data_IF_049021823316
#
_entry.id   IF_049021823316
#
_cell.length_a   1.000
_cell.length_b   1.000
_cell.length_c   1.000
_cell.angle_alpha   90.00
_cell.angle_beta   90.00
_cell.angle_gamma   90.00
#
_symmetry.space_group_name_H-M   'P 1'
#
loop_
_entity.id
_entity.type
_entity.pdbx_description
1 polymer ?
#
# COMPACT_ATOMS: atom_id res chain seq x y z
N UNK A 1 -7.30 -3.89 32.34
CA UNK A 1 -8.33 -3.94 31.36
C UNK A 1 -8.28 -5.03 29.67
N UNK A 2 -8.59 -6.16 29.75
CA UNK A 2 -7.69 -6.91 28.36
C UNK A 2 -8.01 -5.85 27.07
N UNK A 3 -6.74 -5.78 27.00
CA UNK A 3 -7.11 -5.15 25.43
C UNK A 3 -7.85 -5.96 24.30
N UNK A 4 -8.05 -6.30 23.95
CA UNK A 4 -8.49 -7.38 22.84
C UNK A 4 -7.65 -7.22 21.97
N UNK A 5 -6.91 -8.18 21.61
CA UNK A 5 -6.68 -8.12 20.31
C UNK A 5 -7.45 -8.33 18.92
N UNK A 6 -7.85 -7.28 18.57
CA UNK A 6 -8.68 -6.92 17.43
C UNK A 6 -7.99 -7.20 16.34
N UNK A 7 -8.57 -8.27 15.43
CA UNK A 7 -8.19 -8.81 14.42
C UNK A 7 -8.84 -8.22 13.20
N UNK A 8 -8.58 -7.91 12.07
CA UNK A 8 -9.03 -7.39 10.94
C UNK A 8 -8.61 -7.55 9.86
N UNK A 9 -9.63 -7.91 8.69
CA UNK A 9 -9.34 -8.33 7.38
C UNK A 9 -9.32 -6.75 6.46
N UNK A 10 -8.41 -6.62 6.07
CA UNK A 10 -8.28 -5.63 5.01
C UNK A 10 -7.88 -5.92 3.76
N UNK A 11 -8.30 -5.54 3.20
CA UNK A 11 -8.78 -5.69 1.32
C UNK A 11 -7.66 -5.32 0.54
N UNK A 12 -6.71 -5.24 -0.28
CA UNK A 12 -5.99 -4.87 -1.14
C UNK A 12 -5.86 -5.18 -2.50
N UNK A 13 -5.82 -3.66 -3.00
CA UNK A 13 -5.77 -3.64 -4.69
C UNK A 13 -4.29 -3.11 -5.08
N UNK A 14 -2.96 -3.55 -5.62
CA UNK A 14 -2.08 -3.19 -5.77
C UNK A 14 -1.51 -2.77 -7.62
N UNK A 15 -2.07 -1.69 -8.19
CA UNK A 15 -1.44 -1.55 -9.91
C UNK A 15 0.15 -0.66 -9.85
N UNK A 16 0.90 -1.51 -10.44
CA UNK A 16 2.25 -1.03 -11.02
C UNK A 16 2.17 -0.53 -12.58
N UNK A 17 2.77 0.66 -12.78
CA UNK A 17 3.01 0.98 -14.13
C UNK A 17 4.51 0.90 -14.44
N UNK A 18 4.60 -0.21 -15.40
CA UNK A 18 6.18 -0.13 -15.45
C UNK A 18 6.29 0.63 -17.67
N UNK A 19 6.85 1.92 -17.29
CA UNK A 19 7.45 2.33 -18.68
C UNK A 19 8.46 1.82 -19.39
N UNK A 20 8.88 0.68 -20.63
CA UNK A 20 9.75 0.21 -20.95
C UNK A 20 10.35 1.25 -21.85
N UNK A 21 11.54 0.86 -22.67
CA UNK A 21 12.44 1.56 -23.41
C UNK A 21 12.10 1.45 -24.83
N UNK A 22 10.79 2.06 -25.00
CA UNK A 22 10.04 1.67 -26.25
C UNK A 22 8.99 2.33 -26.40
N UNK A 23 8.21 3.27 -24.83
CA UNK A 23 6.80 3.73 -25.45
C UNK A 23 5.86 2.72 -25.09
N UNK A 24 6.06 1.84 -24.66
CA UNK A 24 5.17 0.70 -23.75
C UNK A 24 4.93 0.51 -22.99
N UNK A 25 3.59 0.82 -22.20
CA UNK A 25 3.53 1.31 -20.85
C UNK A 25 2.94 -0.85 -19.93
N UNK A 26 3.14 -1.27 -19.63
CA UNK A 26 2.65 -2.33 -19.11
C UNK A 26 1.99 -1.79 -17.86
N UNK A 27 1.03 -2.80 -17.70
CA UNK A 27 0.01 -2.19 -16.03
C UNK A 27 0.53 -3.56 -15.42
N UNK A 28 0.56 -3.77 -14.39
CA UNK A 28 0.12 -5.28 -13.47
C UNK A 28 -0.94 -4.92 -12.35
N UNK A 29 -1.66 -5.73 -12.41
CA UNK A 29 -2.79 -5.61 -11.27
C UNK A 29 -2.52 -7.03 -10.17
N UNK A 30 -2.31 -6.59 -8.78
CA UNK A 30 -2.40 -7.42 -7.59
C UNK A 30 -3.78 -7.10 -6.82
N UNK A 31 -4.23 -8.25 -6.46
CA UNK A 31 -5.29 -7.82 -5.63
C UNK A 31 -5.51 -9.12 -4.02
N UNK A 32 -5.41 -8.76 -2.75
CA UNK A 32 -5.79 -9.77 -1.96
C UNK A 32 -6.36 -9.48 -0.91
N UNK A 33 -6.34 -10.13 -0.07
CA UNK A 33 -6.72 -9.78 2.01
C UNK A 33 -6.08 -10.33 2.78
N UNK A 34 -5.73 -9.45 3.82
CA UNK A 34 -4.93 -10.08 4.63
C UNK A 34 -5.47 -9.48 5.88
N UNK A 35 -5.52 -10.44 7.01
CA UNK A 35 -5.96 -10.37 8.24
C UNK A 35 -4.76 -9.90 9.27
N UNK A 36 -4.83 -8.79 9.90
CA UNK A 36 -3.62 -7.98 10.81
C UNK A 36 -4.34 -7.55 11.76
N UNK A 37 -3.44 -7.47 12.85
CA UNK A 37 -3.78 -6.79 14.16
C UNK A 37 -3.12 -5.75 14.59
N UNK A 38 -3.37 -5.35 15.53
CA UNK A 38 -2.26 -4.08 16.15
C UNK A 38 -0.50 -4.35 16.41
N UNK A 39 0.22 -3.33 16.04
CA UNK A 39 1.51 -4.15 15.94
C UNK A 39 1.77 -4.70 14.56
N UNK A 40 1.02 -5.29 13.54
CA UNK A 40 1.74 -6.31 12.22
C UNK A 40 2.39 -5.13 11.48
N UNK A 41 3.17 -5.56 10.67
CA UNK A 41 3.36 -4.77 9.08
C UNK A 41 2.73 -5.32 8.19
N UNK A 42 1.72 -4.83 7.67
CA UNK A 42 1.50 -5.32 6.02
C UNK A 42 2.31 -6.21 5.38
N UNK A 43 2.16 -7.52 4.90
CA UNK A 43 2.67 -8.33 4.28
C UNK A 43 2.66 -7.93 2.95
N UNK A 44 2.67 -7.05 2.29
CA UNK A 44 1.99 -6.41 0.82
C UNK A 44 4.04 -6.08 0.21
N UNK A 45 3.95 -6.96 -0.55
CA UNK A 45 5.37 -6.59 -1.20
C UNK A 45 5.41 -5.46 -1.77
N UNK A 46 6.95 -4.84 -1.90
CA UNK A 46 7.05 -3.59 -2.00
C UNK A 46 6.59 -2.49 -0.66
N UNK A 47 5.69 -2.77 -0.06
CA UNK A 47 5.08 -2.04 1.30
C UNK A 47 6.01 -2.47 2.44
N UNK A 48 7.12 -2.42 2.82
CA UNK A 48 8.03 -2.60 3.64
C UNK A 48 7.57 -1.85 5.02
N UNK A 49 7.03 -0.39 4.80
CA UNK A 49 7.26 0.22 5.79
C UNK A 49 5.78 0.58 6.40
N UNK A 50 4.68 -0.13 6.04
CA UNK A 50 3.16 0.06 6.62
C UNK A 50 3.10 -0.75 7.68
N UNK A 51 2.49 0.22 8.46
CA UNK A 51 2.35 -0.83 9.93
C UNK A 51 1.21 -0.43 10.51
N UNK A 52 0.49 -1.08 11.15
CA UNK A 52 -0.58 -1.25 11.75
C UNK A 52 -0.52 -0.11 13.28
N UNK A 53 -0.98 0.67 13.66
CA UNK A 53 -0.08 1.32 15.04
C UNK A 53 -1.58 1.03 15.92
N UNK A 54 -2.91 1.35 15.73
CA UNK A 54 -4.02 0.84 16.16
C UNK A 54 -5.13 0.36 15.63
N UNK A 55 -5.83 -0.53 16.33
CA UNK A 55 -7.19 -0.77 16.12
C UNK A 55 -8.49 -1.16 16.75
N UNK A 56 -9.33 -0.02 16.30
CA UNK A 56 -10.60 0.51 17.29
C UNK A 56 -11.83 -0.16 16.13
N UNK A 57 -12.80 0.00 17.31
CA UNK A 57 -14.14 -0.59 16.00
C UNK A 57 -14.24 -0.11 15.20
N UNK A 58 -14.31 0.75 15.08
CA UNK A 58 -14.48 1.80 13.57
C UNK A 58 -13.47 2.58 12.61
N UNK A 59 -12.34 2.69 13.24
CA UNK A 59 -11.11 2.89 12.16
C UNK A 59 -9.76 2.16 12.49
N UNK A 60 -8.85 1.84 11.61
CA UNK A 60 -7.18 1.37 11.55
C UNK A 60 -6.53 2.82 11.70
N UNK A 61 -5.77 2.70 12.49
CA UNK A 61 -4.49 3.41 12.25
C UNK A 61 -3.46 2.78 11.52
N UNK A 62 -2.74 3.31 10.32
CA UNK A 62 -1.65 2.88 9.52
C UNK A 62 -0.26 3.78 9.68
N UNK A 63 0.51 3.11 10.11
CA UNK A 63 1.67 4.06 10.00
C UNK A 63 2.56 3.68 8.94
N UNK A 64 3.78 4.86 8.32
CA UNK A 64 4.26 4.21 6.89
C UNK A 64 5.10 5.70 6.76
N UNK A 65 4.91 6.27 5.47
CA UNK A 65 5.70 7.61 5.36
C UNK A 65 4.93 8.88 5.90
N UNK A 66 3.38 8.54 5.97
CA UNK A 66 2.29 9.17 6.77
C UNK A 66 1.46 8.45 7.05
N UNK A 67 1.37 8.83 8.53
CA UNK A 67 0.10 8.28 9.28
C UNK A 67 -1.10 8.20 8.49
N UNK A 68 -1.94 7.61 8.20
CA UNK A 68 -3.05 7.22 7.79
C UNK A 68 -4.34 7.03 8.32
N UNK A 69 -5.30 7.43 8.67
CA UNK A 69 -6.71 6.73 9.62
C UNK A 69 -7.96 5.73 8.19
N UNK A 70 -8.07 4.62 8.61
CA UNK A 70 -9.35 3.96 7.97
C UNK A 70 -9.62 3.82 8.31
N UNK A 71 -11.21 4.18 8.37
CA UNK A 71 -12.88 3.96 8.75
C UNK A 71 -13.36 2.87 8.18
N UNK A 72 -13.86 1.65 8.81
CA UNK A 72 -14.81 0.44 8.33
C UNK A 72 -15.53 1.34 7.30
N UNK A 73 -15.47 0.52 5.70
CA UNK A 73 -16.50 0.18 4.78
C UNK A 73 -15.76 1.94 4.31
N UNK A 74 -14.48 2.24 4.43
CA UNK A 74 -13.83 3.28 3.77
C UNK A 74 -12.42 2.29 2.93
N UNK A 75 -12.02 3.28 2.51
CA UNK A 75 -10.37 3.04 1.68
C UNK A 75 -9.66 3.76 1.70
N UNK A 76 -8.56 3.89 1.85
CA UNK A 76 -6.94 4.57 1.62
C UNK A 76 -6.96 4.36 0.31
N UNK A 77 -5.74 5.39 -0.03
CA UNK A 77 -5.14 5.27 -1.28
C UNK A 77 -3.66 5.43 -0.86
N UNK A 78 -2.37 4.70 -1.30
CA UNK A 78 -0.84 5.26 -1.20
C UNK A 78 -0.83 5.30 -2.68
N UNK A 79 -0.22 6.37 -2.69
CA UNK A 79 0.91 6.54 -4.16
C UNK A 79 1.88 6.70 -3.97
N UNK A 80 2.65 6.61 -5.05
CA UNK A 80 4.55 6.72 -4.87
C UNK A 80 4.91 6.76 -6.49
N UNK A 81 5.68 6.97 -6.99
CA UNK A 81 7.11 7.13 -7.79
C UNK A 81 8.18 6.44 -7.31
N UNK A 82 8.90 5.57 -7.92
CA UNK A 82 10.33 5.10 -7.74
C UNK A 82 10.83 5.54 -8.36
N UNK A 83 12.04 6.52 -8.03
CA UNK A 83 12.96 6.95 -8.81
C UNK A 83 13.59 5.97 -9.90
N UNK A 84 13.69 6.66 -10.89
CA UNK A 84 13.64 5.82 -12.12
C UNK A 84 15.61 5.68 -12.27
N UNK A 85 16.39 5.16 -13.69
CA UNK A 85 17.70 5.49 -13.29
C UNK A 85 18.09 6.35 -14.40
N UNK A 86 18.88 6.77 -14.33
CA UNK A 86 19.74 7.53 -16.06
C UNK A 86 20.53 6.70 -16.35
N UNK A 87 19.87 7.18 -17.71
CA UNK A 87 21.13 5.91 -18.93
C UNK A 87 22.16 6.75 -19.29
N UNK A 88 23.29 5.94 -19.35
CA UNK A 88 24.56 6.48 -20.16
C UNK A 88 24.42 7.61 -21.10
N UNK A 89 23.38 8.15 -21.62
CA UNK A 89 22.98 9.40 -22.47
C UNK A 89 22.27 10.50 -21.81
N UNK A 90 22.20 10.48 -20.28
CA UNK A 90 21.21 11.16 -19.29
C UNK A 90 19.88 11.45 -19.51
N UNK A 91 19.10 10.28 -19.76
CA UNK A 91 18.16 10.40 -20.61
C UNK A 91 17.22 9.56 -18.82
N UNK A 92 16.55 10.47 -18.30
CA UNK A 92 15.77 10.06 -16.93
C UNK A 92 14.78 9.11 -17.45
N UNK A 93 14.30 8.02 -17.43
CA UNK A 93 13.94 7.37 -17.58
C UNK A 93 12.74 6.85 -16.22
N UNK A 94 11.46 7.31 -16.47
CA UNK A 94 10.28 7.14 -15.11
C UNK A 94 9.93 6.24 -14.95
N UNK A 95 10.70 5.58 -14.10
CA UNK A 95 9.61 5.94 -12.37
C UNK A 95 8.65 5.32 -12.53
N UNK A 96 8.61 3.94 -12.26
CA UNK A 96 7.37 3.18 -11.89
C UNK A 96 6.24 3.65 -10.94
N UNK A 97 5.13 4.30 -11.80
CA UNK A 97 4.04 4.58 -10.80
C UNK A 97 3.02 3.53 -9.95
N UNK A 98 3.02 3.36 -8.74
CA UNK A 98 2.56 2.13 -7.78
C UNK A 98 1.64 3.06 -6.93
N UNK A 99 0.16 2.07 -7.14
CA UNK A 99 -0.61 2.35 -6.57
C UNK A 99 -1.13 1.30 -5.55
N UNK A 100 -1.77 1.49 -4.21
CA UNK A 100 -2.49 0.62 -3.83
C UNK A 100 -3.74 1.67 -2.69
N UNK A 101 -4.46 0.65 -2.75
CA UNK A 101 -5.45 1.19 -2.29
C UNK A 101 -5.93 -0.09 -1.35
N UNK A 102 -6.36 0.24 0.00
CA UNK A 102 -6.54 -0.46 1.25
C UNK A 102 -8.03 -0.14 1.96
N UNK A 103 -8.53 -1.09 1.68
CA UNK A 103 -10.41 -1.18 2.07
C UNK A 103 -10.53 -1.98 3.58
N UNK A 104 -11.01 -1.37 4.55
CA UNK A 104 -11.27 -2.34 5.46
C UNK A 104 -12.50 -2.79 5.39
N UNK A 105 -13.39 -4.02 5.54
CA UNK A 105 -14.52 -4.91 5.30
C UNK A 105 -15.26 -6.00 6.32
N UNK A 106 -16.34 -5.69 6.51
CA UNK A 106 -17.08 -6.56 7.56
C UNK A 106 -16.84 -7.99 7.61
#
# INVERSE_FOLDING_TARGET
MSEKNLTVTLHFKRNCTTEDIGGKSDTTSESGSIEVSQGDALPIAKFRDIKVLEICSDYIRLGGDKEQILHKGSYVTYSWTEDGYEDHDGVVWSTDDHFLKLEWRE
#
